data_IF_092152740744
#
_entry.id   IF_092152740744
#
_cell.length_a   1.000
_cell.length_b   1.000
_cell.length_c   1.000
_cell.angle_alpha   90.00
_cell.angle_beta   90.00
_cell.angle_gamma   90.00
#
_symmetry.space_group_name_H-M   'P 1'
#
loop_
_entity.id
_entity.type
_entity.pdbx_description
1 polymer ?
#
# COMPACT_ATOMS: atom_id res chain seq x y z
N UNK A 1 15.66 35.67 -34.42
CA UNK A 1 16.38 34.38 -34.09
C UNK A 1 14.83 33.91 -33.17
N UNK A 2 13.36 32.85 -33.71
CA UNK A 2 12.77 32.77 -32.90
C UNK A 2 13.25 31.52 -32.30
N UNK A 3 13.50 31.75 -30.71
CA UNK A 3 13.94 30.03 -30.27
C UNK A 3 12.47 29.16 -29.89
N UNK A 4 12.28 27.99 -30.57
CA UNK A 4 11.30 27.29 -29.97
C UNK A 4 12.01 26.07 -28.99
N UNK A 5 11.48 26.57 -28.73
CA UNK A 5 12.11 24.66 -27.45
C UNK A 5 10.92 24.60 -26.67
N UNK A 6 10.02 23.34 -27.09
CA UNK A 6 8.50 23.07 -26.42
C UNK A 6 8.89 22.41 -25.00
N UNK A 7 8.57 22.46 -24.27
CA UNK A 7 8.49 21.54 -23.05
C UNK A 7 8.77 20.81 -22.61
N UNK A 8 10.15 20.73 -22.40
CA UNK A 8 10.96 19.50 -21.21
C UNK A 8 9.52 19.22 -20.10
N UNK A 9 8.56 19.05 -19.96
CA UNK A 9 7.48 18.36 -19.09
C UNK A 9 7.15 17.18 -19.20
N UNK A 10 7.20 16.62 -18.23
CA UNK A 10 6.38 14.94 -18.20
C UNK A 10 7.70 13.80 -18.98
N UNK A 11 8.25 13.23 -17.88
CA UNK A 11 8.82 11.79 -18.01
C UNK A 11 9.47 11.29 -16.62
N UNK A 12 9.35 12.01 -15.08
CA UNK A 12 9.94 11.47 -14.15
C UNK A 12 8.74 10.97 -13.12
N UNK A 13 7.66 11.74 -13.56
CA UNK A 13 6.27 11.44 -12.13
C UNK A 13 5.93 9.51 -12.67
N UNK A 14 5.91 9.17 -13.47
CA UNK A 14 4.89 7.61 -14.26
C UNK A 14 6.25 6.86 -13.32
N UNK A 15 7.76 7.01 -13.43
CA UNK A 15 8.54 5.90 -12.83
C UNK A 15 8.48 6.38 -10.76
N UNK A 16 8.29 6.94 -10.78
CA UNK A 16 8.27 7.09 -8.98
C UNK A 16 6.93 6.46 -8.55
N UNK A 17 5.22 6.45 -9.29
CA UNK A 17 4.66 5.84 -9.09
C UNK A 17 4.63 4.62 -9.64
N UNK A 18 5.42 4.14 -10.54
CA UNK A 18 5.22 2.42 -10.94
C UNK A 18 6.04 1.82 -9.82
N UNK A 19 7.50 2.45 -9.02
CA UNK A 19 8.05 1.98 -8.32
C UNK A 19 7.14 2.29 -6.24
N UNK A 20 6.61 3.17 -6.25
CA UNK A 20 5.61 3.42 -5.45
C UNK A 20 4.49 2.38 -5.32
N UNK A 21 4.15 1.98 -6.40
CA UNK A 21 3.10 0.62 -6.42
C UNK A 21 3.58 -0.63 -6.39
N UNK A 22 4.61 -1.07 -6.64
CA UNK A 22 5.47 -1.71 -6.95
C UNK A 22 5.82 -2.29 -4.88
N UNK A 23 6.44 -1.10 -4.60
CA UNK A 23 6.83 -1.09 -2.69
C UNK A 23 5.07 -1.61 -2.28
N UNK A 24 4.21 -0.92 -2.56
CA UNK A 24 2.88 -1.17 -1.61
C UNK A 24 2.75 -2.69 -1.99
N UNK A 25 2.67 -2.90 -3.24
CA UNK A 25 2.22 -4.20 -3.51
C UNK A 25 3.24 -5.41 -2.27
N UNK A 26 4.32 -5.11 -2.51
CA UNK A 26 5.14 -5.97 -1.78
C UNK A 26 5.19 -5.91 -0.31
N UNK A 27 4.55 -4.79 -0.05
CA UNK A 27 4.40 -4.95 1.64
C UNK A 27 2.88 -5.35 2.17
N UNK A 28 2.23 -5.08 1.14
CA UNK A 28 0.92 -5.99 1.49
C UNK A 28 1.26 -7.44 1.23
N UNK A 29 2.12 -7.75 0.65
CA UNK A 29 2.35 -9.51 0.43
C UNK A 29 2.88 -9.97 1.64
N UNK A 30 3.73 -9.06 2.28
CA UNK A 30 4.44 -9.30 3.60
C UNK A 30 3.79 -9.22 4.65
N UNK A 31 2.87 -8.00 4.78
CA UNK A 31 1.33 -8.03 5.71
C UNK A 31 0.66 -9.40 5.81
N UNK A 32 0.09 -9.93 4.68
CA UNK A 32 -0.89 -10.81 4.79
C UNK A 32 0.73 -12.47 4.88
N UNK A 33 1.46 -12.28 4.66
CA UNK A 33 2.27 -13.32 5.20
C UNK A 33 2.90 -13.54 6.81
N UNK A 34 2.93 -12.28 7.27
CA UNK A 34 3.02 -11.93 8.43
C UNK A 34 1.94 -12.36 9.60
N UNK A 35 0.91 -11.74 9.19
CA UNK A 35 -0.72 -12.10 9.27
C UNK A 35 -1.54 -13.55 9.78
N UNK A 36 -1.12 -14.24 8.61
CA UNK A 36 -1.21 -15.43 8.49
C UNK A 36 -0.37 -16.16 9.55
N UNK A 37 0.93 -16.38 9.24
CA UNK A 37 1.71 -16.84 10.40
C UNK A 37 1.45 -16.78 11.96
N UNK A 38 1.01 -15.31 12.11
CA UNK A 38 0.30 -14.88 13.73
C UNK A 38 -1.33 -15.57 14.02
N UNK A 39 -1.96 -15.95 13.05
CA UNK A 39 -3.46 -16.47 13.32
C UNK A 39 -2.31 -18.41 13.41
N UNK A 40 -1.77 -18.67 12.76
CA UNK A 40 -1.35 -20.18 12.83
C UNK A 40 -0.56 -20.39 14.02
N UNK A 41 0.19 -19.38 14.58
CA UNK A 41 0.96 -19.09 15.94
C UNK A 41 -0.20 -19.09 16.94
N UNK A 42 -1.63 -19.10 17.16
CA UNK A 42 -2.72 -18.81 17.84
C UNK A 42 -2.60 -17.51 18.63
N UNK A 43 -2.55 -15.98 17.69
CA UNK A 43 -3.43 -15.15 17.97
C UNK A 43 -4.43 -14.93 17.65
N UNK A 44 -5.26 -14.04 18.39
CA UNK A 44 -6.63 -14.12 18.04
C UNK A 44 -7.01 -13.39 16.62
N UNK A 45 -7.42 -13.96 15.69
CA UNK A 45 -7.80 -13.10 14.43
C UNK A 45 -7.93 -11.43 14.66
N UNK A 46 -9.13 -11.67 15.91
CA UNK A 46 -9.49 -10.33 15.96
C UNK A 46 -8.34 -9.43 16.09
N UNK A 47 -7.83 -9.52 17.20
CA UNK A 47 -6.13 -8.79 17.70
C UNK A 47 -5.54 -8.30 15.77
N UNK A 48 -5.27 -9.75 15.41
CA UNK A 48 -4.53 -9.12 13.82
C UNK A 48 -5.46 -7.87 13.28
N UNK A 49 -6.88 -8.22 13.28
CA UNK A 49 -7.48 -7.48 12.73
C UNK A 49 -7.27 -6.12 13.15
N UNK A 50 -7.65 -5.66 14.27
CA UNK A 50 -7.07 -4.51 14.98
C UNK A 50 -5.79 -3.57 14.67
N UNK A 51 -4.62 -4.78 14.96
CA UNK A 51 -3.66 -4.20 14.41
C UNK A 51 -3.03 -3.90 12.83
N UNK A 52 -4.04 -4.53 12.16
CA UNK A 52 -4.51 -3.85 10.42
C UNK A 52 -5.19 -3.02 9.98
N UNK A 53 -6.32 -2.59 11.33
CA UNK A 53 -6.98 -1.13 11.38
C UNK A 53 -5.99 -0.19 11.70
N UNK A 54 -5.67 -0.25 12.47
CA UNK A 54 -4.53 0.88 13.53
C UNK A 54 -3.09 1.15 12.25
N UNK A 55 -2.57 0.50 11.41
CA UNK A 55 -1.72 0.28 10.50
C UNK A 55 -2.46 1.12 9.09
N UNK A 56 -3.48 1.17 8.93
CA UNK A 56 -4.29 1.15 8.25
C UNK A 56 -4.60 3.15 8.08
N UNK A 57 -5.30 3.08 9.95
CA UNK A 57 -5.05 4.63 10.16
C UNK A 57 -4.07 5.23 9.48
N UNK A 58 -2.81 4.96 10.57
CA UNK A 58 -1.26 5.14 10.63
C UNK A 58 -1.08 5.66 8.79
N UNK A 59 -1.31 4.75 7.87
CA UNK A 59 -1.27 5.18 6.45
C UNK A 59 -2.39 6.54 6.03
N UNK A 60 -3.17 6.70 6.54
CA UNK A 60 -4.18 7.57 6.20
C UNK A 60 -3.70 9.06 6.74
N UNK A 61 -2.93 9.06 7.87
CA UNK A 61 -2.68 10.24 8.19
C UNK A 61 -1.21 10.51 7.72
N UNK A 62 -0.40 9.43 7.10
CA UNK A 62 1.06 9.79 6.97
C UNK A 62 1.57 10.09 5.50
N UNK A 63 0.17 9.50 4.26
CA UNK A 63 0.76 9.08 3.18
C UNK A 63 0.24 10.35 2.51
N UNK A 64 0.46 11.07 2.10
CA UNK A 64 0.72 12.30 1.67
C UNK A 64 0.19 12.65 0.02
N UNK A 65 0.28 11.23 -0.73
CA UNK A 65 -0.27 11.03 -1.71
C UNK A 65 -1.66 10.53 -1.76
N UNK A 66 -3.04 11.25 -2.49
CA UNK A 66 -3.91 10.64 -2.78
C UNK A 66 -3.81 9.60 -3.42
N UNK A 67 -3.37 9.36 -4.38
CA UNK A 67 -2.64 8.21 -5.27
C UNK A 67 -2.21 7.04 -4.76
N UNK A 68 -1.12 7.15 -3.99
CA UNK A 68 -0.29 6.14 -3.14
C UNK A 68 -1.40 5.92 -1.99
N UNK A 69 -2.46 6.71 -1.11
CA UNK A 69 -3.20 6.04 -0.39
C UNK A 69 -4.54 5.17 -0.55
N UNK A 70 -4.77 5.49 -2.17
CA UNK A 70 -5.59 4.70 -3.12
C UNK A 70 -5.20 3.21 -2.91
N UNK A 71 -4.38 3.12 -3.39
CA UNK A 71 -3.14 1.81 -3.94
C UNK A 71 -2.80 1.29 -2.26
N UNK A 72 -2.11 1.68 -1.68
CA UNK A 72 -2.51 1.12 -0.34
C UNK A 72 -3.99 0.85 0.85
N UNK A 73 -4.68 1.56 0.38
CA UNK A 73 -6.09 0.78 0.75
C UNK A 73 -6.49 -0.17 0.28
N UNK A 74 -6.42 -0.25 -1.29
CA UNK A 74 -7.18 -1.46 -2.42
C UNK A 74 -5.95 -2.94 -1.50
N UNK A 75 -4.47 -3.02 -1.59
CA UNK A 75 -3.83 -4.01 -1.15
C UNK A 75 -4.37 -4.23 0.51
N UNK A 76 -4.60 -3.46 1.52
CA UNK A 76 -4.79 -3.87 2.78
C UNK A 76 -6.38 -4.28 2.73
N UNK A 77 -7.41 -3.92 1.66
CA UNK A 77 -8.64 -5.09 1.93
C UNK A 77 -8.46 -5.91 1.30
N UNK A 78 -7.16 -6.28 0.32
CA UNK A 78 -7.08 -7.59 -0.12
C UNK A 78 -6.66 -8.21 0.70
N UNK A 79 -5.52 -7.89 1.78
CA UNK A 79 -4.71 -8.16 3.09
C UNK A 79 -5.97 -8.82 3.97
N UNK A 80 -7.19 -7.87 4.65
CA UNK A 80 -8.20 -8.16 5.18
C UNK A 80 -9.07 -9.21 4.55
N UNK A 81 -9.42 -9.48 2.86
CA UNK A 81 -9.87 -10.59 2.32
C UNK A 81 -9.36 -11.79 2.71
N UNK A 82 -7.96 -11.99 2.53
CA UNK A 82 -6.65 -13.29 3.00
C UNK A 82 -7.20 -13.42 4.18
N UNK A 83 -7.25 -12.82 5.12
CA UNK A 83 -6.80 -12.78 6.70
C UNK A 83 -8.50 -13.38 7.34
N UNK A 84 -9.37 -12.44 6.66
CA UNK A 84 -10.99 -12.55 7.00
C UNK A 84 -11.23 -14.19 6.89
N UNK A 85 -11.04 -14.89 5.53
CA UNK A 85 -11.10 -16.32 4.61
C UNK A 85 -10.51 -17.01 5.55
N UNK A 86 -9.15 -17.00 5.90
CA UNK A 86 -8.36 -18.00 6.29
C UNK A 86 -8.80 -18.60 8.15
#
# INVERSE_FOLDING_TARGET
>A
MPERNPTASGSDDDGDDAFAEGAITLWSNLLALIGTHLLETGMPRQEVLDMLTMLHETNEETLRSPRARAIAGQHLMSVYRVLGEA
#
